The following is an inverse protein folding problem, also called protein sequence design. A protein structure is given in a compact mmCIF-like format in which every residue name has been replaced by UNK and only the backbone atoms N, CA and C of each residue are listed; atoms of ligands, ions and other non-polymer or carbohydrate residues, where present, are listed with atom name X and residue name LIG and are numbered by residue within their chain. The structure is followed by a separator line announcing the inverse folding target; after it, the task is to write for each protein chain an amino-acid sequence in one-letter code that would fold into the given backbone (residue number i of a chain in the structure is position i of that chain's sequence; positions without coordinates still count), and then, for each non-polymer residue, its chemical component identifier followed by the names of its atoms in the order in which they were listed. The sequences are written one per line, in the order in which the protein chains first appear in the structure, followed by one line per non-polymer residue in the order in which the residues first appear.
data_IF_469002030055
#
_entry.id   IF_469002030055
#
_cell.length_a   1.000
_cell.length_b   1.000
_cell.length_c   1.000
_cell.angle_alpha   90.00
_cell.angle_beta   90.00
_cell.angle_gamma   90.00
#
_symmetry.space_group_name_H-M   'P 1'
#
loop_
_entity.id
_entity.type
_entity.pdbx_description
1 polymer ?
#
# COMPACT_ATOMS: atom_id res chain seq x y z
N UNK A 1 7.11 -2.35 -35.32
CA UNK A 1 5.67 -3.32 -34.39
C UNK A 1 5.50 -2.10 -33.01
N UNK A 2 3.98 -1.99 -32.88
CA UNK A 2 3.58 -1.26 -31.67
C UNK A 2 3.17 -2.01 -30.21
N UNK A 3 3.15 -1.61 -29.41
CA UNK A 3 3.17 -1.95 -27.75
C UNK A 3 2.29 -3.28 -28.20
N UNK A 4 1.23 -3.41 -28.82
CA UNK A 4 0.16 -3.80 -28.65
C UNK A 4 0.28 -5.22 -29.67
N UNK A 5 1.29 -5.01 -30.96
CA UNK A 5 2.03 -6.05 -31.74
C UNK A 5 2.87 -7.06 -30.80
N UNK A 6 3.72 -6.34 -30.34
CA UNK A 6 5.04 -7.34 -29.36
C UNK A 6 4.16 -7.48 -28.41
N UNK A 7 3.08 -7.31 -27.78
CA UNK A 7 2.75 -7.93 -26.70
C UNK A 7 2.22 -9.73 -27.42
N UNK A 8 1.20 -9.15 -28.22
CA UNK A 8 0.33 -9.95 -28.84
C UNK A 8 1.17 -11.16 -29.26
N UNK A 9 2.54 -11.38 -29.80
CA UNK A 9 3.55 -12.00 -30.27
C UNK A 9 4.14 -12.98 -28.77
N UNK A 10 3.59 -12.63 -27.95
CA UNK A 10 4.45 -13.15 -26.47
C UNK A 10 3.40 -14.17 -26.07
N UNK A 11 2.23 -14.12 -27.01
CA UNK A 11 1.37 -15.03 -26.61
C UNK A 11 1.06 -16.06 -27.74
N UNK A 12 1.47 -16.32 -28.69
CA UNK A 12 1.73 -17.61 -29.61
C UNK A 12 3.22 -17.99 -28.62
N UNK A 13 3.30 -19.86 -29.32
CA UNK A 13 3.49 -20.82 -28.78
C UNK A 13 5.03 -20.34 -28.78
N UNK A 14 5.64 -19.76 -29.90
CA UNK A 14 7.04 -19.08 -29.65
C UNK A 14 6.99 -18.18 -28.67
N UNK A 15 7.02 -17.66 -28.32
CA UNK A 15 6.42 -16.31 -27.56
C UNK A 15 6.44 -16.92 -25.62
N UNK A 16 5.70 -18.03 -26.17
CA UNK A 16 5.37 -18.69 -24.73
C UNK A 16 6.60 -19.25 -24.08
N UNK A 17 7.09 -20.11 -25.17
CA UNK A 17 8.31 -20.78 -25.39
C UNK A 17 9.57 -20.43 -24.71
N UNK A 18 10.00 -18.89 -25.43
CA UNK A 18 11.11 -18.04 -25.04
C UNK A 18 10.97 -17.65 -23.48
N UNK A 19 9.42 -16.89 -22.93
CA UNK A 19 9.68 -17.00 -21.66
C UNK A 19 9.59 -17.81 -21.07
N UNK A 20 9.55 -19.31 -21.07
CA UNK A 20 9.54 -20.49 -20.40
C UNK A 20 11.09 -20.83 -19.79
N UNK A 21 12.09 -19.85 -21.26
CA UNK A 21 13.63 -20.59 -21.27
C UNK A 21 14.11 -19.12 -20.32
N UNK A 22 13.38 -18.28 -20.26
CA UNK A 22 13.63 -17.02 -20.23
C UNK A 22 13.48 -16.88 -18.51
N UNK A 23 12.50 -17.90 -17.65
CA UNK A 23 12.08 -18.17 -16.38
C UNK A 23 13.32 -17.33 -15.45
N UNK A 24 14.27 -18.27 -15.16
CA UNK A 24 15.22 -18.22 -14.29
C UNK A 24 16.59 -17.27 -14.67
N UNK A 25 16.51 -16.76 -15.80
CA UNK A 25 17.74 -15.92 -16.20
C UNK A 25 18.25 -15.27 -15.27
N UNK A 26 19.31 -14.51 -14.96
CA UNK A 26 20.15 -13.77 -14.21
C UNK A 26 20.30 -12.41 -15.36
N UNK A 27 19.91 -11.42 -14.95
CA UNK A 27 20.13 -9.72 -15.72
C UNK A 27 21.89 -9.74 -16.09
N UNK A 28 22.73 -10.50 -15.35
CA UNK A 28 23.79 -9.95 -15.87
C UNK A 28 24.26 -11.02 -17.18
N UNK A 29 23.48 -11.54 -17.76
CA UNK A 29 23.66 -12.70 -18.28
C UNK A 29 23.21 -12.00 -19.88
N UNK A 30 22.39 -10.92 -20.22
CA UNK A 30 20.97 -10.18 -20.71
C UNK A 30 21.47 -10.39 -21.76
N UNK A 31 22.59 -9.90 -21.91
CA UNK A 31 23.04 -9.46 -23.01
C UNK A 31 23.84 -10.56 -24.23
N UNK A 32 24.61 -11.63 -23.70
CA UNK A 32 25.05 -12.87 -24.09
C UNK A 32 23.45 -13.55 -24.22
N UNK A 33 22.76 -13.92 -23.80
CA UNK A 33 21.49 -14.38 -24.09
C UNK A 33 20.74 -13.96 -25.29
N UNK A 34 20.29 -12.16 -24.90
CA UNK A 34 19.94 -11.85 -26.16
C UNK A 34 20.62 -12.10 -27.28
N UNK A 35 21.58 -12.03 -27.70
CA UNK A 35 22.59 -12.30 -28.98
C UNK A 35 22.27 -13.91 -29.50
N UNK A 36 23.01 -15.03 -28.35
CA UNK A 36 22.29 -16.29 -28.51
C UNK A 36 20.76 -16.44 -29.39
N UNK A 37 19.47 -16.21 -28.37
CA UNK A 37 18.31 -16.08 -28.98
C UNK A 37 17.83 -15.47 -30.45
N UNK A 38 18.80 -14.58 -30.52
CA UNK A 38 18.33 -13.38 -32.12
C UNK A 38 19.05 -14.51 -33.28
N UNK A 39 19.84 -15.48 -32.81
CA UNK A 39 19.78 -15.84 -34.37
C UNK A 39 18.79 -17.24 -34.69
N UNK A 40 18.07 -17.76 -33.68
CA UNK A 40 16.61 -18.53 -34.31
C UNK A 40 15.64 -18.09 -34.05
N UNK A 41 15.79 -16.74 -33.72
CA UNK A 41 14.38 -15.72 -33.20
C UNK A 41 14.27 -14.62 -33.45
N UNK A 42 13.05 -13.65 -34.02
CA UNK A 42 12.81 -12.15 -34.21
C UNK A 42 13.74 -11.80 -33.20
N UNK A 43 14.35 -10.50 -33.63
CA UNK A 43 14.72 -9.50 -32.84
C UNK A 43 13.92 -9.22 -32.40
N UNK A 44 13.03 -8.19 -32.39
CA UNK A 44 11.58 -7.94 -31.54
C UNK A 44 10.77 -8.76 -30.54
N UNK A 45 10.94 -9.83 -31.55
CA UNK A 45 10.00 -11.12 -29.86
C UNK A 45 11.41 -11.15 -28.95
N UNK A 46 12.63 -11.73 -29.05
CA UNK A 46 13.81 -11.39 -28.41
C UNK A 46 13.07 -10.54 -27.05
N UNK A 47 13.45 -9.10 -28.20
CA UNK A 47 13.20 -7.72 -26.97
C UNK A 47 12.52 -7.66 -26.16
N UNK A 48 11.09 -8.31 -26.94
CA UNK A 48 9.57 -8.56 -25.97
C UNK A 48 9.60 -9.10 -24.84
N UNK A 49 10.85 -10.48 -24.71
CA UNK A 49 10.49 -11.77 -24.14
C UNK A 49 11.70 -11.17 -22.67
N UNK A 50 12.40 -10.78 -23.21
CA UNK A 50 13.71 -10.09 -22.05
C UNK A 50 13.12 -9.39 -21.42
N UNK A 51 12.14 -8.36 -22.14
CA UNK A 51 11.68 -6.76 -21.14
C UNK A 51 10.73 -7.70 -20.15
N UNK A 52 9.16 -8.79 -20.86
CA UNK A 52 8.34 -9.13 -20.00
C UNK A 52 9.13 -10.01 -18.43
N UNK A 53 10.55 -11.10 -19.02
CA UNK A 53 11.39 -11.78 -17.84
C UNK A 53 11.65 -10.80 -16.67
N UNK A 54 11.87 -9.25 -16.89
CA UNK A 54 12.27 -8.53 -15.93
C UNK A 54 11.58 -7.82 -15.03
N UNK A 55 10.31 -7.59 -15.82
CA UNK A 55 9.11 -7.41 -15.40
C UNK A 55 8.22 -8.49 -14.41
N UNK A 56 8.46 -10.13 -14.81
CA UNK A 56 7.92 -10.57 -14.14
C UNK A 56 9.16 -10.69 -12.55
N UNK A 57 10.03 -10.16 -12.87
CA UNK A 57 10.56 -10.73 -11.18
C UNK A 57 10.54 -9.34 -10.46
N UNK A 58 10.23 -8.00 -11.46
CA UNK A 58 10.24 -6.70 -10.35
C UNK A 58 8.65 -7.07 -9.88
N UNK A 59 7.44 -7.99 -10.64
CA UNK A 59 6.61 -8.10 -10.02
C UNK A 59 6.24 -9.23 -8.83
N UNK A 60 7.38 -10.13 -8.50
CA UNK A 60 7.29 -11.10 -7.52
C UNK A 60 7.32 -10.67 -5.84
N UNK A 61 7.70 -9.69 -6.36
CA UNK A 61 7.62 -8.34 -4.62
C UNK A 61 6.11 -8.12 -4.69
N UNK A 62 4.87 -7.89 -5.67
CA UNK A 62 3.60 -7.91 -5.52
C UNK A 62 2.76 -8.84 -5.09
N UNK A 63 3.03 -9.88 -6.86
CA UNK A 63 2.09 -11.29 -6.55
C UNK A 63 2.49 -12.16 -6.32
N UNK A 64 3.58 -12.27 -5.73
CA UNK A 64 4.41 -13.72 -5.33
C UNK A 64 5.11 -14.32 -6.68
N UNK A 65 6.22 -15.22 -5.93
CA UNK A 65 6.83 -15.77 -7.45
C UNK A 65 6.18 -16.49 -8.25
N UNK A 66 5.16 -17.27 -7.80
CA UNK A 66 4.57 -18.20 -8.62
C UNK A 66 3.71 -17.25 -9.72
N UNK A 67 3.13 -16.32 -9.22
CA UNK A 67 2.00 -16.10 -10.31
C UNK A 67 2.49 -14.68 -10.68
N UNK A 68 3.80 -14.30 -10.47
CA UNK A 68 4.22 -13.17 -11.32
C UNK A 68 4.69 -14.33 -12.29
N UNK A 69 5.36 -15.79 -12.57
CA UNK A 69 6.28 -16.14 -13.53
C UNK A 69 5.14 -16.39 -14.59
N UNK A 70 4.07 -16.43 -14.34
CA UNK A 70 2.81 -16.91 -15.41
C UNK A 70 1.92 -15.72 -15.79
N UNK A 71 1.85 -14.71 -14.95
CA UNK A 71 1.34 -12.94 -15.33
C UNK A 71 2.08 -12.70 -16.77
N UNK A 72 1.33 -11.40 -16.77
CA UNK A 72 2.04 -10.77 -18.04
C UNK A 72 1.92 -9.25 -17.14
N UNK A 73 2.81 -8.18 -17.68
CA UNK A 73 3.33 -6.69 -17.41
C UNK A 73 3.35 -6.07 -18.36
N UNK A 74 2.55 -5.17 -18.11
CA UNK A 74 3.29 -3.26 -18.60
C UNK A 74 4.00 -2.84 -17.34
N UNK A 75 5.16 -2.20 -18.09
CA UNK A 75 5.94 -1.08 -17.07
C UNK A 75 5.00 -0.24 -15.77
N UNK A 76 3.97 0.31 -16.56
CA UNK A 76 3.04 1.26 -15.82
C UNK A 76 2.34 0.03 -14.76
N UNK A 77 1.60 -0.85 -15.48
CA UNK A 77 1.16 -1.75 -14.75
C UNK A 77 1.71 -2.60 -13.34
N UNK A 78 3.22 -3.11 -13.52
CA UNK A 78 3.90 -3.57 -12.50
C UNK A 78 4.36 -2.27 -10.94
N UNK A 79 4.39 -1.11 -11.69
CA UNK A 79 4.44 -0.02 -10.33
C UNK A 79 3.10 0.16 -9.95
N UNK A 80 1.56 0.14 -10.86
CA UNK A 80 0.41 0.65 -10.26
C UNK A 80 -0.35 -0.04 -9.25
N UNK A 81 -0.45 -1.26 -9.76
CA UNK A 81 -1.40 -3.00 -9.64
C UNK A 81 -0.73 -2.82 -8.00
N UNK A 82 -2.33 -3.10 -7.62
CA UNK A 82 -2.56 -3.61 -6.02
C UNK A 82 -1.68 -4.18 -5.79
N UNK A 83 -1.12 -4.75 -4.47
CA UNK A 83 -0.47 -5.80 -4.31
C UNK A 83 -1.22 -6.90 -3.89
N UNK A 84 -0.62 -8.38 -3.91
CA UNK A 84 -1.78 -9.66 -3.51
C UNK A 84 -2.70 -9.84 -2.58
N UNK A 85 -1.86 -9.40 -1.12
CA UNK A 85 -2.32 -9.19 0.19
C UNK A 85 -3.20 -8.17 0.12
N UNK A 86 -3.22 -7.05 0.08
CA UNK A 86 -4.19 -5.69 -0.56
C UNK A 86 -5.32 -6.17 -1.08
N UNK A 87 -5.46 -6.94 -2.22
CA UNK A 87 -6.30 -7.28 -2.98
C UNK A 87 -7.04 -8.13 -2.54
N UNK A 88 -6.23 -8.83 -2.02
CA UNK A 88 -7.13 -10.28 -1.68
C UNK A 88 -7.92 -9.71 -0.21
N UNK A 89 -7.35 -8.92 0.77
CA UNK A 89 -8.47 -8.83 1.65
C UNK A 89 -9.36 -7.76 1.19
N UNK A 90 -9.29 -6.50 0.37
CA UNK A 90 -10.82 -5.73 -0.64
C UNK A 90 -11.56 -7.55 -1.03
N UNK A 91 -10.98 -8.33 -1.81
CA UNK A 91 -12.48 -9.38 -2.45
C UNK A 91 -13.18 -10.06 -1.20
N UNK A 92 -12.12 -10.70 -0.29
CA UNK A 92 -12.62 -10.57 1.61
C UNK A 92 -13.55 -10.36 1.91
N UNK A 93 -13.16 -8.54 1.81
CA UNK A 93 -14.61 -8.10 2.25
C UNK A 93 -15.79 -7.99 1.44
N UNK A 94 -15.33 -8.00 0.03
CA UNK A 94 -16.53 -8.05 -0.97
C UNK A 94 -17.79 -9.05 -0.07
N UNK A 95 -16.96 -10.60 -0.41
CA UNK A 95 -17.68 -11.68 -0.31
C UNK A 95 -18.59 -11.90 1.39
N UNK A 96 -17.69 -11.13 2.51
CA UNK A 96 -18.32 -10.66 3.59
C UNK A 96 -19.71 -9.70 3.27
N UNK A 97 -19.76 -9.42 2.51
CA UNK A 97 -20.99 -8.31 1.67
C UNK A 97 -22.04 -9.06 1.63
N UNK A 98 -21.42 -9.99 0.60
CA UNK A 98 -22.10 -11.53 0.40
C UNK A 98 -22.54 -10.86 -1.05
N UNK A 99 -21.37 -10.30 -1.53
CA UNK A 99 -21.34 -9.91 -3.33
C UNK A 99 -20.95 -11.28 -4.38
N UNK A 100 -21.64 -11.44 -5.09
CA UNK A 100 -21.64 -12.24 -6.09
C UNK A 100 -20.82 -11.94 -7.20
N UNK A 101 -21.09 -10.83 -7.80
CA UNK A 101 -20.32 -9.62 -8.64
C UNK A 101 -19.85 -8.74 -8.83
N UNK A 102 -18.98 -8.32 -9.50
CA UNK A 102 -18.46 -6.76 -9.15
C UNK A 102 -17.81 -6.16 -10.99
N UNK A 103 -18.06 -5.07 -10.84
CA UNK A 103 -17.57 -4.27 -11.61
C UNK A 103 -16.68 -3.24 -11.31
N UNK A 104 -15.39 -4.37 -11.56
CA UNK A 104 -13.81 -3.69 -11.33
C UNK A 104 -13.45 -2.08 -12.71
N UNK A 105 -13.45 -1.43 -12.16
CA UNK A 105 -13.38 0.15 -13.07
C UNK A 105 -12.37 0.74 -12.79
N UNK A 106 -11.76 0.70 -13.92
CA UNK A 106 -9.86 0.97 -14.12
C UNK A 106 -9.32 -0.21 -13.54
N UNK A 107 -9.56 -1.34 -14.32
CA UNK A 107 -9.27 -2.50 -13.42
C UNK A 107 -7.21 -2.81 -13.81
N UNK A 108 -6.98 -2.05 -14.49
CA UNK A 108 -5.39 -2.12 -14.86
C UNK A 108 -5.23 -3.06 -15.77
N UNK A 109 -3.84 -4.04 -15.17
CA UNK A 109 -3.75 -5.60 -15.55
C UNK A 109 -4.28 -6.53 -14.69
N UNK A 110 -5.09 -6.22 -14.10
CA UNK A 110 -6.31 -7.21 -13.63
C UNK A 110 -5.78 -7.69 -11.87
N UNK A 111 -4.74 -7.03 -11.55
CA UNK A 111 -4.78 -7.38 -9.88
C UNK A 111 -5.68 -7.77 -8.78
N UNK A 112 -6.59 -6.70 -8.86
CA UNK A 112 -7.68 -6.46 -7.84
C UNK A 112 -8.71 -7.48 -8.70
N UNK A 113 -9.32 -7.34 -9.99
CA UNK A 113 -10.29 -8.81 -10.21
C UNK A 113 -9.73 -10.13 -10.48
N UNK A 114 -8.59 -10.55 -10.43
CA UNK A 114 -7.68 -12.23 -10.24
C UNK A 114 -7.98 -12.12 -8.30
N UNK A 115 -7.94 -11.13 -7.54
CA UNK A 115 -7.73 -11.48 -6.23
C UNK A 115 -9.52 -11.81 -5.82
N UNK A 116 -10.27 -11.10 -6.65
CA UNK A 116 -12.15 -10.91 -6.29
C UNK A 116 -12.43 -12.68 -7.19
N UNK A 117 -12.00 -12.67 -8.58
CA UNK A 117 -12.48 -14.10 -9.07
C UNK A 117 -11.63 -15.11 -8.02
N UNK A 118 -10.83 -15.05 -7.15
CA UNK A 118 -10.07 -16.06 -6.66
C UNK A 118 -10.76 -16.26 -5.48
N UNK A 119 -11.72 -15.10 -4.93
CA UNK A 119 -12.88 -15.41 -4.10
C UNK A 119 -14.21 -15.74 -3.89
N UNK A 120 -14.65 -16.11 -5.66
CA UNK A 120 -15.68 -16.74 -6.75
C UNK A 120 -16.55 -15.89 -6.93
N UNK A 121 -15.95 -14.48 -6.83
CA UNK A 121 -16.97 -13.70 -7.34
C UNK A 121 -16.93 -13.00 -8.89
N UNK A 122 -17.71 -13.42 -9.82
CA UNK A 122 -17.75 -12.87 -10.95
C UNK A 122 -17.37 -11.40 -11.87
N UNK A 123 -16.55 -10.62 -12.30
CA UNK A 123 -15.88 -9.93 -12.23
C UNK A 123 -15.75 -9.27 -13.68
N UNK A 124 -16.79 -8.02 -14.00
CA UNK A 124 -16.32 -7.09 -15.69
C UNK A 124 -15.42 -6.14 -15.26
N UNK A 125 -13.84 -6.58 -15.82
CA UNK A 125 -12.73 -5.49 -15.47
C UNK A 125 -12.74 -5.01 -16.73
N UNK A 126 -12.80 -3.44 -16.12
CA UNK A 126 -12.76 -2.48 -17.12
C UNK A 126 -11.51 -1.76 -17.36
N UNK A 127 -10.89 -1.45 -18.55
CA UNK A 127 -9.73 -0.25 -19.11
C UNK A 127 -10.18 0.43 -20.02
N UNK A 128 -9.27 1.55 -20.62
CA UNK A 128 -9.53 1.94 -21.63
C UNK A 128 -8.46 1.63 -22.73
N UNK A 129 -7.17 1.70 -21.93
CA UNK A 129 -6.38 0.98 -23.01
C UNK A 129 -6.09 -0.28 -23.07
N UNK A 130 -6.03 -0.60 -24.62
CA UNK A 130 -6.23 -1.40 -25.00
C UNK A 130 -5.13 -2.54 -24.71
N UNK A 131 -3.67 -2.05 -25.06
CA UNK A 131 -3.02 -3.07 -24.46
C UNK A 131 -2.84 -3.46 -22.89
N UNK A 132 -3.07 -2.40 -21.83
CA UNK A 132 -3.97 -2.61 -20.53
C UNK A 132 -5.28 -4.29 -20.51
N UNK A 133 -6.07 -3.56 -21.28
CA UNK A 133 -7.31 -4.74 -21.44
C UNK A 133 -6.19 -5.93 -21.86
N UNK A 134 -5.42 -5.64 -22.44
CA UNK A 134 -4.83 -7.30 -23.36
C UNK A 134 -4.11 -7.98 -22.24
N UNK A 135 -3.67 -7.55 -21.63
CA UNK A 135 -2.90 -7.91 -19.89
C UNK A 135 -3.93 -8.34 -19.43
N UNK A 136 -4.90 -7.95 -19.33
CA UNK A 136 -5.40 -8.09 -18.35
C UNK A 136 -6.50 -9.52 -18.52
N UNK A 137 -6.85 -9.68 -20.13
CA UNK A 137 -6.95 -10.89 -21.05
C UNK A 137 -6.50 -11.97 -20.68
N UNK A 138 -5.00 -11.88 -20.69
CA UNK A 138 -3.66 -13.10 -20.60
C UNK A 138 -3.91 -13.50 -19.24
N UNK A 139 -4.01 -12.54 -18.19
CA UNK A 139 -3.63 -12.92 -17.33
C UNK A 139 -4.43 -13.83 -16.54
N UNK A 140 -6.44 -13.26 -16.74
CA UNK A 140 -6.86 -13.92 -16.09
C UNK A 140 -7.18 -15.40 -17.38
N UNK A 141 -6.19 -15.79 -18.49
CA UNK A 141 -6.22 -17.16 -18.91
C UNK A 141 -5.32 -17.97 -18.41
N UNK A 142 -3.87 -17.16 -18.05
CA UNK A 142 -2.84 -17.55 -17.54
C UNK A 142 -3.11 -18.35 -16.19
N UNK A 143 -3.90 -17.38 -15.35
CA UNK A 143 -3.96 -17.91 -14.10
C UNK A 143 -5.20 -19.15 -13.89
N UNK A 144 -5.72 -18.96 -15.20
CA UNK A 144 -7.37 -20.36 -15.59
C UNK A 144 -8.15 -19.37 -14.73
N UNK A 145 -8.76 -18.45 -14.87
CA UNK A 145 -10.05 -17.35 -13.88
C UNK A 145 -10.66 -16.55 -15.16
N UNK A 146 -10.54 -17.15 -16.21
CA UNK A 146 -11.14 -16.33 -17.74
C UNK A 146 -12.64 -16.92 -17.51
N UNK A 147 -13.39 -17.80 -16.55
CA UNK A 147 -14.71 -18.10 -16.36
C UNK A 147 -15.34 -17.68 -15.76
N UNK A 148 -14.42 -16.44 -15.18
CA UNK A 148 -14.98 -15.39 -13.66
C UNK A 148 -14.59 -14.18 -14.14
N UNK A 149 -13.77 -13.63 -15.10
CA UNK A 149 -13.19 -12.12 -15.41
C UNK A 149 -13.55 -12.08 -16.85
N UNK A 150 -14.48 -11.18 -17.43
CA UNK A 150 -14.71 -10.99 -18.78
C UNK A 150 -14.15 -9.06 -18.52
N UNK A 151 -13.59 -9.18 -19.22
CA UNK A 151 -12.37 -7.53 -19.83
C UNK A 151 -13.25 -7.51 -21.11
N UNK A 152 -13.26 -6.07 -20.75
CA UNK A 152 -13.76 -5.09 -21.78
C UNK A 152 -12.68 -4.05 -21.56
N UNK A 153 -12.93 -3.53 -23.08
CA UNK A 153 -11.89 -2.25 -23.38
C UNK A 153 -12.86 -1.34 -23.55
N UNK A 154 -13.22 -0.27 -22.44
CA UNK A 154 -14.26 0.86 -22.96
C UNK A 154 -13.95 2.16 -21.68
N UNK A 155 -14.34 3.31 -21.66
CA UNK A 155 -14.99 4.04 -21.19
C UNK A 155 -15.30 3.98 -19.77
N UNK A 156 -15.24 3.50 -18.58
CA UNK A 156 -15.92 3.27 -17.62
C UNK A 156 -16.60 4.07 -17.24
N UNK A 157 -17.34 5.65 -17.26
CA UNK A 157 -18.16 6.39 -17.87
C UNK A 157 -19.87 5.56 -18.36
N UNK A 158 -19.26 4.80 -19.70
CA UNK A 158 -20.56 4.15 -20.37
C UNK A 158 -21.02 2.86 -19.94
N UNK A 159 -20.33 2.37 -18.49
CA UNK A 159 -20.44 0.79 -18.14
C UNK A 159 -21.90 1.02 -17.36
N UNK A 160 -22.74 0.09 -18.00
CA UNK A 160 -23.70 0.14 -16.86
C UNK A 160 -23.66 -0.58 -15.81
N UNK A 161 -22.93 0.11 -14.48
CA UNK A 161 -23.26 -0.36 -13.45
C UNK A 161 -24.32 -1.10 -12.27
N UNK A 162 -24.97 -0.58 -12.70
CA UNK A 162 -26.87 -1.41 -12.14
C UNK A 162 -27.08 -2.73 -12.61
N UNK A 163 -25.93 -3.63 -13.29
CA UNK A 163 -26.17 -5.44 -13.46
C UNK A 163 -25.69 -5.76 -12.58
N UNK A 164 -24.16 -5.00 -11.61
CA UNK A 164 -23.66 -6.03 -10.86
C UNK A 164 -23.74 -5.86 -9.33
N UNK A 165 -24.04 -6.34 -8.46
CA UNK A 165 -23.88 -6.37 -6.92
C UNK A 165 -22.86 -5.34 -6.68
N UNK A 166 -21.78 -4.72 -7.17
CA UNK A 166 -21.25 -4.11 -6.45
C UNK A 166 -20.07 -3.39 -7.66
N UNK A 167 -19.49 -2.33 -7.48
CA UNK A 167 -18.68 -1.44 -7.97
C UNK A 167 -17.46 -1.15 -6.90
N UNK A 168 -16.39 -1.46 -7.83
CA UNK A 168 -14.90 -1.24 -7.28
C UNK A 168 -14.20 -0.18 -8.31
N UNK A 169 -13.56 0.97 -7.93
CA UNK A 169 -13.02 2.08 -8.76
C UNK A 169 -11.48 2.29 -8.10
N UNK A 170 -10.87 2.47 -9.28
CA UNK A 170 -9.29 2.78 -8.60
C UNK A 170 -8.65 3.62 -10.12
N UNK A 171 -9.40 5.01 -9.57
CA UNK A 171 -9.10 5.60 -10.69
C UNK A 171 -7.55 6.33 -11.07
N UNK A 172 -7.22 6.39 -11.89
CA UNK A 172 -6.04 6.80 -12.09
C UNK A 172 -5.86 7.88 -11.41
N UNK A 173 -4.51 8.00 -11.44
CA UNK A 173 -3.66 8.96 -10.10
C UNK A 173 -2.58 9.95 -10.80
N UNK A 174 -1.97 9.21 -11.99
CA UNK A 174 -0.96 9.90 -12.58
C UNK A 174 -1.16 10.37 -13.96
N UNK A 175 -0.86 11.60 -14.16
CA UNK A 175 -1.05 12.30 -15.39
C UNK A 175 0.52 12.57 -16.42
N UNK A 176 0.69 12.58 -17.26
CA UNK A 176 1.80 13.34 -17.97
C UNK A 176 3.00 13.79 -17.26
N UNK A 177 2.62 14.43 -16.26
CA UNK A 177 3.48 15.36 -15.11
C UNK A 177 4.00 14.79 -14.07
N UNK A 178 3.44 13.63 -13.68
CA UNK A 178 3.67 12.85 -12.26
C UNK A 178 2.42 12.21 -11.58
N UNK A 179 2.26 12.28 -10.23
CA UNK A 179 1.55 12.01 -9.36
C UNK A 179 0.62 13.30 -9.35
N UNK A 180 -0.92 13.21 -8.81
CA UNK A 180 -1.89 13.85 -9.51
C UNK A 180 -1.98 13.58 -7.54
N UNK A 181 -2.48 15.06 -6.99
CA UNK A 181 -3.08 14.93 -5.13
C UNK A 181 -4.36 15.45 -4.82
N UNK A 182 -4.84 16.29 -5.63
CA UNK A 182 -6.34 16.56 -6.03
C UNK A 182 -6.85 15.63 -6.66
N UNK A 183 -8.16 14.67 -5.69
CA UNK A 183 -8.87 13.32 -5.95
C UNK A 183 -9.80 13.93 -7.24
N UNK A 184 -10.19 15.37 -7.39
CA UNK A 184 -11.41 15.81 -8.63
C UNK A 184 -10.62 15.33 -9.89
N UNK A 185 -9.22 15.51 -9.45
CA UNK A 185 -8.22 15.37 -11.23
C UNK A 185 -7.12 13.87 -11.22
N UNK A 186 -8.09 13.07 -10.64
CA UNK A 186 -7.96 11.75 -11.50
C UNK A 186 -9.04 11.17 -12.04
N UNK A 187 -8.48 10.33 -12.86
CA UNK A 187 -9.27 9.59 -13.76
C UNK A 187 -10.22 8.37 -13.69
N UNK A 188 -11.59 8.20 -13.55
CA UNK A 188 -12.49 9.21 -13.65
C UNK A 188 -12.32 10.31 -11.97
N UNK A 189 -12.69 11.34 -11.83
CA UNK A 189 -12.76 12.47 -10.93
C UNK A 189 -13.63 11.42 -9.78
N UNK A 190 -13.25 11.85 -8.21
CA UNK A 190 -13.37 11.54 -6.96
C UNK A 190 -15.25 11.53 -7.40
N UNK A 191 -16.01 12.54 -7.59
CA UNK A 191 -17.31 13.35 -8.19
C UNK A 191 -18.00 12.31 -8.33
N UNK A 192 -17.45 11.68 -9.65
CA UNK A 192 -17.83 10.38 -10.70
C UNK A 192 -17.51 9.31 -10.21
N UNK A 193 -16.50 8.91 -9.30
CA UNK A 193 -16.59 7.62 -8.69
C UNK A 193 -17.52 7.41 -6.97
N UNK A 194 -17.68 8.36 -6.80
CA UNK A 194 -18.58 8.54 -5.43
C UNK A 194 -20.06 8.57 -6.16
N UNK A 195 -20.41 9.00 -7.44
CA UNK A 195 -21.88 9.02 -8.16
C UNK A 195 -21.86 7.02 -8.29
N UNK A 196 -21.03 6.91 -8.88
CA UNK A 196 -21.21 5.51 -9.45
C UNK A 196 -21.21 4.57 -7.89
N UNK A 197 -20.34 4.84 -7.08
CA UNK A 197 -20.45 4.17 -5.46
C UNK A 197 -22.18 4.57 -5.14
N UNK A 198 -22.57 5.47 -5.25
CA UNK A 198 -23.98 5.70 -4.32
C UNK A 198 -24.89 4.86 -4.92
N UNK A 199 -24.70 4.60 -6.72
CA UNK A 199 -26.08 3.74 -7.24
C UNK A 199 -25.77 2.40 -7.24
N UNK A 200 -24.46 1.57 -6.88
CA UNK A 200 -24.82 0.34 -6.46
C UNK A 200 -24.83 -0.34 -5.28
N UNK A 201 -25.37 -1.21 -4.79
CA UNK A 201 -25.58 -1.71 -3.42
C UNK A 201 -24.51 -1.83 -2.46
N UNK A 202 -23.70 -2.23 -2.75
CA UNK A 202 -22.10 -1.76 -2.39
C UNK A 202 -20.67 -1.68 -2.85
N UNK A 203 -19.87 -0.61 -2.69
CA UNK A 203 -18.84 -0.04 -3.80
C UNK A 203 -17.53 -0.36 -2.92
N UNK A 204 -16.56 -0.01 -3.28
CA UNK A 204 -15.04 0.57 -2.74
C UNK A 204 -14.40 1.50 -4.01
N UNK A 205 -13.97 2.76 -2.91
CA UNK A 205 -13.29 3.53 -4.14
C UNK A 205 -12.30 3.72 -3.48
N UNK A 206 -11.13 3.30 -4.09
CA UNK A 206 -9.30 3.11 -3.67
C UNK A 206 -8.84 4.41 -4.00
N UNK A 207 -8.55 5.62 -2.55
CA UNK A 207 -8.00 6.61 -2.94
C UNK A 207 -6.53 6.52 -2.19
N UNK A 208 -5.80 7.58 -2.56
CA UNK A 208 -5.17 8.11 -2.14
C UNK A 208 -4.45 8.16 0.02
N UNK A 209 -3.60 7.13 0.26
CA UNK A 209 -3.80 7.57 1.71
C UNK A 209 -3.94 8.20 2.67
N UNK A 210 -3.34 9.56 2.00
CA UNK A 210 -3.18 11.06 2.02
C UNK A 210 -4.81 12.08 2.18
N UNK A 211 -5.61 11.47 1.61
CA UNK A 211 -6.86 11.86 1.96
C UNK A 211 -7.30 12.82 2.79
N UNK A 212 -7.47 14.17 2.59
CA UNK A 212 -8.24 15.01 3.81
C UNK A 212 -9.16 14.06 4.01
N UNK A 213 -9.97 13.97 5.69
CA UNK A 213 -11.18 13.22 5.93
C UNK A 213 -12.44 13.83 5.64
N UNK A 214 -12.23 15.37 5.19
CA UNK A 214 -13.56 16.47 4.54
C UNK A 214 -14.24 15.91 3.34
N UNK A 215 -13.07 15.12 3.33
CA UNK A 215 -13.91 14.70 1.43
C UNK A 215 -14.19 13.14 1.49
N UNK A 216 -14.24 12.57 2.87
CA UNK A 216 -14.62 11.52 2.97
C UNK A 216 -16.75 11.17 2.97
N UNK A 217 -17.62 10.56 2.32
CA UNK A 217 -18.72 10.81 2.21
C UNK A 217 -19.07 9.97 3.67
N UNK A 218 -19.78 10.74 3.95
CA UNK A 218 -20.82 10.13 5.11
C UNK A 218 -21.14 9.22 4.98
N UNK A 219 -21.97 8.72 4.13
CA UNK A 219 -22.44 7.88 3.97
C UNK A 219 -21.63 6.61 3.42
N UNK A 220 -20.05 6.77 3.60
CA UNK A 220 -19.15 5.78 3.31
C UNK A 220 -18.49 5.83 4.97
N UNK A 221 -18.06 4.38 5.31
CA UNK A 221 -17.10 3.92 5.87
C UNK A 221 -15.38 4.07 5.10
N UNK A 222 -14.93 4.81 6.03
CA UNK A 222 -13.29 4.97 5.12
C UNK A 222 -12.57 3.89 6.20
N UNK A 223 -11.33 2.91 5.42
CA UNK A 223 -10.93 2.38 6.02
C UNK A 223 -8.92 3.01 5.18
N UNK A 224 -8.37 2.88 6.27
CA UNK A 224 -6.72 3.15 5.55
C UNK A 224 -6.28 1.54 6.01
N UNK A 225 -5.41 1.03 5.00
CA UNK A 225 -4.96 -0.23 5.22
C UNK A 225 -3.12 -0.04 4.99
N UNK A 226 -2.59 -1.08 5.70
CA UNK A 226 -1.06 -1.19 5.93
C UNK A 226 -0.76 -3.02 5.49
N UNK A 227 0.63 -2.46 4.84
CA UNK A 227 0.85 -3.71 4.29
C UNK A 227 2.22 -3.56 4.43
N UNK A 228 3.32 -4.69 5.35
CA UNK A 228 4.18 -4.73 5.91
C UNK A 228 4.90 -3.27 6.53
N UNK A 229 3.75 -2.95 7.61
CA UNK A 229 4.13 -1.42 7.76
C UNK A 229 4.04 -0.04 7.41
N UNK A 230 3.65 0.23 5.98
CA UNK A 230 3.34 1.28 4.76
C UNK A 230 2.19 1.24 4.52
N UNK A 231 1.29 2.14 4.69
CA UNK A 231 0.54 2.39 3.84
C UNK A 231 0.54 2.93 2.84
N UNK A 232 -0.84 1.66 2.60
CA UNK A 232 -0.44 1.20 0.92
C UNK A 232 -1.87 2.71 0.08
N UNK A 233 -2.92 2.79 1.12
CA UNK A 233 -3.82 3.18 0.05
C UNK A 233 -5.28 2.94 1.41
N UNK A 234 -6.49 4.34 1.01
CA UNK A 234 -7.42 4.22 1.59
C UNK A 234 -8.27 4.37 0.58
N UNK A 235 -9.47 3.50 1.35
CA UNK A 235 -10.63 2.69 0.49
C UNK A 235 -11.46 3.73 1.30
N UNK A 236 -13.02 4.32 0.32
CA UNK A 236 -14.16 4.30 0.76
C UNK A 236 -15.13 3.33 0.56
N UNK A 237 -15.95 2.63 1.23
CA UNK A 237 -17.00 1.40 1.29
C UNK A 237 -18.05 2.21 1.44
N UNK A 238 -18.66 1.27 0.57
CA UNK A 238 -20.35 1.96 0.52
C UNK A 238 -20.77 0.67 0.35
N UNK A 239 -22.55 0.74 1.61
CA UNK A 239 -23.42 -0.44 1.66
C UNK A 239 -22.80 -0.92 3.00
N UNK A 240 -22.01 -0.34 3.50
CA UNK A 240 -21.22 -0.43 4.96
C UNK A 240 -21.60 0.23 6.01
N UNK A 241 -21.31 0.74 7.34
CA UNK A 241 -21.69 1.26 8.36
C UNK A 241 -21.22 2.67 7.72
N UNK A 242 -22.12 3.78 7.64
CA UNK A 242 -21.83 5.31 7.70
C UNK A 242 -21.10 5.92 8.41
N UNK A 243 -20.04 6.21 8.19
CA UNK A 243 -19.22 7.42 9.10
C UNK A 243 -18.32 6.32 9.88
N UNK A 244 -18.41 4.79 9.67
CA UNK A 244 -17.18 4.45 10.43
C UNK A 244 -16.04 5.02 9.85
N UNK A 245 -14.75 4.64 10.97
CA UNK A 245 -13.69 4.88 10.26
C UNK A 245 -12.65 3.33 10.84
N UNK A 246 -11.82 2.91 10.22
CA UNK A 246 -11.17 1.42 10.08
C UNK A 246 -9.37 1.80 9.70
N UNK A 247 -8.95 1.39 10.51
CA UNK A 247 -7.17 0.80 10.13
C UNK A 247 -7.08 -0.39 10.57
N UNK A 248 -6.73 -0.93 9.35
CA UNK A 248 -6.30 -2.20 8.88
C UNK A 248 -5.02 -2.68 8.54
N UNK A 249 -4.31 -4.07 9.22
CA UNK A 249 -2.63 -4.09 9.09
C UNK A 249 -2.51 -5.70 8.55
N UNK A 250 -2.50 -5.26 7.52
CA UNK A 250 -1.75 -6.48 6.77
C UNK A 250 0.00 -6.96 6.42
N UNK A 251 0.10 -8.17 6.61
CA UNK A 251 -0.83 -9.59 6.46
C UNK A 251 -1.17 -10.11 7.23
N UNK A 252 -1.33 -9.68 8.85
CA UNK A 252 -2.17 -9.92 9.91
C UNK A 252 -3.53 -9.79 9.55
N UNK A 253 -4.33 -9.27 9.24
CA UNK A 253 -5.88 -8.90 9.19
C UNK A 253 -6.09 -8.03 10.50
N UNK A 254 -5.40 -7.57 11.33
CA UNK A 254 -5.46 -6.84 12.68
C UNK A 254 -6.50 -5.54 12.16
N UNK A 255 -7.60 -5.13 12.44
CA UNK A 255 -8.45 -4.30 12.63
C UNK A 255 -8.81 -3.79 13.47
N UNK A 256 -8.25 -1.78 13.36
CA UNK A 256 -9.19 -1.25 14.43
C UNK A 256 -9.96 -0.14 13.92
N UNK A 257 -11.53 -0.35 14.57
CA UNK A 257 -12.47 0.48 14.29
C UNK A 257 -11.99 1.05 15.34
N UNK A 258 -12.92 2.82 14.68
CA UNK A 258 -13.28 4.33 15.65
C UNK A 258 -14.27 3.74 16.24
N UNK A 259 -14.27 4.52 17.58
CA UNK A 259 -14.85 4.49 18.60
C UNK A 259 -16.03 5.81 18.88
N UNK A 260 -15.39 6.52 18.51
CA UNK A 260 -15.62 8.04 18.35
C UNK A 260 -15.38 8.43 20.01
N UNK A 261 -14.14 7.67 20.54
CA UNK A 261 -13.41 8.15 21.73
C UNK A 261 -12.78 9.64 21.32
N UNK A 262 -12.90 10.42 22.33
CA UNK A 262 -12.47 12.29 22.48
C UNK A 262 -10.59 12.15 22.57
N UNK A 263 -10.04 12.78 22.09
CA UNK A 263 -8.61 13.34 22.61
C UNK A 263 -8.52 12.26 23.62
N UNK A 264 -6.75 11.65 23.46
CA UNK A 264 -6.26 11.33 24.90
C UNK A 264 -5.76 12.50 25.60
N UNK A 265 -5.83 12.34 26.85
CA UNK A 265 -5.41 13.40 27.82
C UNK A 265 -3.78 13.70 27.51
N UNK A 266 -2.77 14.93 27.47
CA UNK A 266 -1.89 14.78 27.34
C UNK A 266 -1.19 14.27 28.88
N UNK A 267 0.26 13.52 28.87
CA UNK A 267 0.40 12.86 29.87
C UNK A 267 2.59 13.23 29.99
N UNK A 268 2.89 13.44 31.35
CA UNK A 268 3.91 13.19 31.01
C UNK A 268 4.75 11.94 30.73
N UNK A 269 5.68 12.14 30.03
CA UNK A 269 6.03 10.80 29.47
C UNK A 269 6.41 9.83 30.80
N UNK A 270 5.80 8.42 30.74
CA UNK A 270 6.13 7.17 31.14
C UNK A 270 7.07 6.36 30.51
N UNK A 271 7.03 5.26 31.17
CA UNK A 271 8.24 4.53 31.28
C UNK A 271 8.21 3.72 29.60
N UNK A 272 6.71 3.44 29.24
CA UNK A 272 6.59 3.08 27.48
C UNK A 272 6.16 4.11 26.76
N UNK A 273 6.96 3.98 25.60
CA UNK A 273 6.23 5.32 24.45
C UNK A 273 5.90 4.28 23.61
N UNK A 274 4.70 4.31 22.74
CA UNK A 274 4.03 3.37 22.24
C UNK A 274 3.93 4.34 20.67
N UNK A 275 4.64 3.66 19.35
CA UNK A 275 4.98 4.49 18.53
C UNK A 275 3.29 3.91 17.29
N UNK A 276 2.08 4.54 17.17
CA UNK A 276 1.27 3.99 16.50
C UNK A 276 1.39 3.89 15.05
N UNK A 277 0.78 2.49 13.79
CA UNK A 277 1.40 2.53 13.06
C UNK A 277 0.77 3.27 11.82
N UNK A 278 1.22 3.44 10.97
CA UNK A 278 1.00 4.51 9.58
C UNK A 278 -0.71 4.73 9.25
N UNK A 279 -1.47 3.99 9.29
CA UNK A 279 -2.76 3.30 8.91
C UNK A 279 -3.62 4.22 10.37
N UNK A 280 -3.44 3.67 11.41
CA UNK A 280 -3.73 4.36 12.76
C UNK A 280 -4.16 5.51 12.97
N UNK A 281 -2.31 6.41 12.58
CA UNK A 281 -2.66 7.59 12.74
C UNK A 281 -3.42 8.24 11.43
N UNK A 282 -3.44 7.71 10.48
CA UNK A 282 -3.87 8.45 8.84
C UNK A 282 -5.89 8.71 9.15
N UNK A 283 -5.75 7.35 9.77
CA UNK A 283 -7.21 6.43 9.90
C UNK A 283 -7.82 7.72 11.42
N UNK A 284 -7.07 8.78 12.11
CA UNK A 284 -6.78 9.50 13.62
C UNK A 284 -7.64 8.60 14.72
N UNK A 285 -7.23 7.03 14.66
CA UNK A 285 -7.43 6.58 15.97
C UNK A 285 -6.51 6.41 17.14
N UNK A 286 -5.50 7.31 16.81
CA UNK A 286 -4.55 7.18 18.21
C UNK A 286 -5.16 7.15 19.43
N UNK A 287 -6.61 7.79 19.66
CA UNK A 287 -7.43 7.80 20.79
C UNK A 287 -7.16 6.21 21.15
N UNK A 288 -8.30 5.46 20.52
CA UNK A 288 -8.30 3.59 20.30
C UNK A 288 -7.09 2.73 20.82
N UNK A 289 -5.79 3.16 20.43
CA UNK A 289 -4.81 2.96 20.90
C UNK A 289 -4.40 3.26 21.90
N UNK A 290 -4.76 4.53 22.68
CA UNK A 290 -4.48 5.12 23.91
C UNK A 290 -5.14 4.81 24.77
N UNK A 291 -6.14 4.21 24.82
CA UNK A 291 -7.41 3.55 25.82
C UNK A 291 -6.83 2.16 25.87
N UNK A 292 -6.71 1.48 24.82
CA UNK A 292 -6.05 0.05 24.88
C UNK A 292 -4.73 -0.17 25.78
N UNK A 293 -3.82 0.92 25.65
CA UNK A 293 -2.96 0.76 26.79
C UNK A 293 -2.66 1.44 28.07
N UNK A 294 -3.90 1.69 28.29
CA UNK A 294 -4.51 2.58 29.61
C UNK A 294 -3.33 4.14 29.48
N UNK A 295 -3.04 4.79 28.57
CA UNK A 295 -2.29 5.87 28.42
C UNK A 295 -2.54 6.93 27.90
N UNK A 296 -1.43 7.96 26.82
CA UNK A 296 -2.12 9.10 27.04
C UNK A 296 -1.65 9.96 26.19
N UNK A 297 -1.41 10.93 25.55
CA UNK A 297 -0.41 11.76 24.61
C UNK A 297 0.79 12.46 25.25
N UNK A 298 1.89 12.60 25.04
CA UNK A 298 3.16 13.27 25.24
C UNK A 298 2.96 14.59 25.08
N UNK A 299 1.95 15.06 23.79
CA UNK A 299 2.20 16.22 22.81
C UNK A 299 0.34 16.15 22.39
N UNK A 300 0.02 17.66 22.63
CA UNK A 300 -1.81 17.57 21.63
C UNK A 300 -1.45 17.11 20.03
N UNK A 301 -0.37 17.46 19.62
CA UNK A 301 -0.07 17.40 17.91
C UNK A 301 1.03 16.13 17.84
N UNK A 302 1.29 15.31 18.23
CA UNK A 302 2.06 14.18 18.09
C UNK A 302 1.72 13.17 18.49
N UNK A 303 1.44 12.34 17.64
CA UNK A 303 0.82 10.64 17.90
C UNK A 303 2.22 10.00 18.46
N UNK A 304 2.50 9.99 19.58
CA UNK A 304 3.01 9.32 20.57
C UNK A 304 1.83 9.17 21.85
N UNK A 305 1.88 7.61 22.07
CA UNK A 305 1.19 7.96 23.36
C UNK A 305 2.00 6.67 23.95
N UNK A 306 2.02 7.08 25.89
CA UNK A 306 2.73 7.03 27.11
C UNK A 306 2.03 6.22 27.84
N UNK A 307 2.54 5.20 28.53
CA UNK A 307 2.24 4.60 29.45
C UNK A 307 2.94 3.96 30.54
N UNK A 308 2.68 3.41 31.79
CA UNK A 308 3.92 3.18 32.88
C UNK A 308 3.65 2.01 32.90
N UNK A 309 2.70 1.32 31.82
CA UNK A 309 2.35 -0.26 31.89
C UNK A 309 2.72 -0.66 30.37
N UNK A 310 3.16 -1.86 30.38
CA UNK A 310 3.60 -2.48 29.03
C UNK A 310 2.47 -3.07 28.53
N UNK A 311 1.71 -3.05 27.57
CA UNK A 311 -0.07 -3.48 27.04
C UNK A 311 0.66 -3.66 25.83
N UNK A 312 0.73 -5.28 25.57
CA UNK A 312 0.55 -5.53 23.75
C UNK A 312 -0.52 -5.02 22.75
N UNK A 313 0.08 -4.81 21.72
CA UNK A 313 -1.11 -3.99 21.09
C UNK A 313 -0.65 -4.54 19.09
N UNK A 314 -1.08 -4.59 18.19
CA UNK A 314 -0.53 -4.80 17.31
C UNK A 314 -0.44 -3.81 16.46
N UNK A 315 -1.60 -2.43 17.08
CA UNK A 315 -1.57 -0.97 16.48
C UNK A 315 -0.33 -0.53 16.46
N UNK A 316 0.35 -0.65 17.00
CA UNK A 316 1.49 0.49 17.83
C UNK A 316 2.60 -0.58 18.39
N UNK A 317 4.16 0.17 17.42
CA UNK A 317 5.27 -0.01 18.22
C UNK A 317 5.70 0.44 19.94
N UNK A 318 5.58 -0.54 21.04
CA UNK A 318 6.46 0.14 22.03
C UNK A 318 7.86 0.23 21.95
N UNK A 319 8.11 0.65 22.98
CA UNK A 319 9.50 0.89 23.15
C UNK A 319 9.72 1.49 25.20
N UNK A 320 10.52 1.00 25.52
CA UNK A 320 11.27 1.53 26.72
C UNK A 320 11.68 2.91 26.94
N UNK A 321 11.35 3.83 27.56
CA UNK A 321 11.81 4.59 27.70
C UNK A 321 13.24 5.11 28.88
N UNK A 322 14.30 5.41 28.79
CA UNK A 322 15.68 5.06 29.44
C UNK A 322 15.89 6.70 29.71
N UNK A 323 16.17 7.46 28.75
CA UNK A 323 16.15 9.10 29.42
C UNK A 323 14.87 10.10 28.52
N UNK A 324 14.75 11.04 29.18
CA UNK A 324 14.62 12.32 28.65
C UNK A 324 15.58 13.31 28.90
N UNK A 325 15.74 14.00 27.36
CA UNK A 325 16.65 15.54 27.43
C UNK A 325 16.08 16.43 26.84
N UNK A 326 15.79 18.03 27.06
CA UNK A 326 15.99 18.73 26.47
C UNK A 326 16.70 18.72 25.08
N UNK A 327 16.00 19.41 23.89
CA UNK A 327 16.72 19.04 22.61
C UNK A 327 18.14 19.75 22.90
N UNK A 328 19.28 18.88 22.92
CA UNK A 328 20.58 19.15 22.71
C UNK A 328 21.44 18.40 22.19
N UNK A 329 22.01 18.20 20.93
CA UNK A 329 22.52 17.03 20.33
C UNK A 329 24.05 16.86 21.06
N UNK A 330 24.80 17.83 21.81
CA UNK A 330 26.20 17.90 22.24
C UNK A 330 25.60 16.96 23.66
N UNK A 331 25.01 17.29 24.54
CA UNK A 331 24.08 16.26 25.50
C UNK A 331 24.04 14.43 25.16
N UNK A 332 22.69 14.96 24.19
CA UNK A 332 22.58 13.60 23.45
C UNK A 332 23.97 12.27 23.02
N UNK A 333 24.71 13.01 22.39
CA UNK A 333 25.96 12.52 22.36
C UNK A 333 27.20 12.27 22.87
N UNK A 334 26.85 12.73 24.22
CA UNK A 334 27.62 12.21 25.32
C UNK A 334 26.63 11.11 26.03
N UNK A 335 25.77 11.64 26.32
CA UNK A 335 24.96 10.03 26.72
C UNK A 335 24.80 9.06 25.76
N UNK A 336 25.12 9.27 24.36
CA UNK A 336 24.94 7.87 23.63
C UNK A 336 26.22 6.99 23.17
N UNK A 337 27.26 8.08 23.95
CA UNK A 337 28.63 7.63 23.59
C UNK A 337 29.03 6.82 25.35
N UNK A 338 28.31 7.40 26.34
CA UNK A 338 28.75 6.85 27.46
C UNK A 338 28.06 5.15 28.03
N UNK A 339 26.76 5.15 26.90
CA UNK A 339 26.38 3.72 27.01
C UNK A 339 26.74 3.07 26.15
N UNK A 340 27.71 3.19 25.04
CA UNK A 340 28.63 2.54 24.06
C UNK A 340 27.58 2.14 22.97
N UNK A 341 26.92 3.39 22.36
CA UNK A 341 25.80 3.09 21.81
C UNK A 341 26.47 3.29 20.07
N UNK A 342 26.44 2.04 19.15
CA UNK A 342 26.79 2.38 17.58
C UNK A 342 26.14 2.20 17.16
N UNK A 343 24.84 1.61 16.97
CA UNK A 343 23.88 1.46 16.28
C UNK A 343 22.71 2.22 16.67
N UNK A 344 22.08 3.21 15.94
CA UNK A 344 21.44 4.44 16.36
C UNK A 344 20.40 4.59 14.96
N UNK A 345 18.94 3.92 15.87
CA UNK A 345 17.88 4.28 14.78
C UNK A 345 17.06 5.68 15.27
N UNK A 346 16.75 6.58 14.54
CA UNK A 346 16.20 7.96 14.88
C UNK A 346 14.82 7.75 14.24
N UNK A 347 14.23 8.18 15.03
CA UNK A 347 12.49 8.27 14.77
C UNK A 347 12.07 10.29 14.89
N UNK A 348 11.18 10.50 14.34
CA UNK A 348 11.15 12.39 13.58
C UNK A 348 9.17 12.13 14.18
N UNK A 349 9.23 13.02 14.91
CA UNK A 349 7.54 13.61 14.68
C UNK A 349 7.40 14.68 15.67
N UNK A 350 7.34 16.11 14.71
CA UNK A 350 6.96 17.69 15.25
C UNK A 350 8.29 18.32 16.01
N UNK A 351 9.71 17.61 14.72
CA UNK A 351 11.29 18.45 15.28
C UNK A 351 11.46 18.93 13.74
N UNK A 352 12.02 19.74 13.37
CA UNK A 352 13.13 20.41 12.77
C UNK A 352 14.08 19.92 12.25
N UNK A 353 14.52 19.04 12.67
CA UNK A 353 15.86 18.41 12.30
C UNK A 353 15.76 16.91 11.79
N UNK A 354 16.21 16.85 10.56
CA UNK A 354 16.36 15.47 10.25
C UNK A 354 16.87 14.25 10.91
N UNK A 355 16.74 13.21 10.62
CA UNK A 355 17.66 12.08 11.33
C UNK A 355 18.90 11.58 10.68
N UNK A 356 18.87 11.85 9.16
CA UNK A 356 19.74 11.85 8.59
C UNK A 356 20.92 12.47 9.57
N UNK A 357 20.81 13.76 9.15
CA UNK A 357 21.67 14.99 9.87
C UNK A 357 21.98 14.63 11.30
N UNK A 358 21.06 14.00 12.28
CA UNK A 358 21.55 13.91 13.51
C UNK A 358 22.43 12.50 13.80
N UNK A 359 22.01 11.41 13.05
CA UNK A 359 22.98 10.64 12.40
C UNK A 359 24.63 10.94 11.92
N UNK A 360 24.70 11.82 11.31
CA UNK A 360 25.81 12.37 10.51
C UNK A 360 26.43 13.35 11.72
N UNK A 361 26.38 13.79 12.47
CA UNK A 361 26.65 14.26 13.65
C UNK A 361 27.16 13.56 14.84
N UNK A 362 26.47 12.43 15.17
CA UNK A 362 27.17 11.33 16.08
C UNK A 362 27.92 11.16 15.61
N UNK A 363 28.35 10.00 14.90
CA UNK A 363 29.70 9.42 14.40
C UNK A 363 29.86 8.64 15.86
N UNK A 364 28.85 7.99 16.30
CA UNK A 364 29.31 6.72 17.48
C UNK A 364 29.89 5.57 17.03
N UNK A 365 30.19 5.02 17.88
CA UNK A 365 31.37 3.36 18.10
C UNK A 365 31.33 3.06 19.16
N UNK A 366 30.71 1.76 19.21
CA UNK A 366 29.85 0.64 20.00
C UNK A 366 29.34 -0.41 19.71
N UNK A 367 28.94 -1.23 20.93
CA UNK A 367 28.06 -2.78 20.38
C UNK A 367 26.71 -2.09 20.84
N UNK A 368 26.42 -1.22 21.14
CA UNK A 368 25.10 -1.57 21.84
C UNK A 368 23.89 -0.47 20.58
N UNK A 369 22.68 -1.18 20.66
CA UNK A 369 21.67 -0.20 19.50
C UNK A 369 20.58 0.61 20.77
N UNK A 370 20.32 1.88 20.30
CA UNK A 370 19.56 2.62 21.08
C UNK A 370 18.52 3.50 19.60
N UNK A 371 17.13 3.41 20.22
CA UNK A 371 16.29 4.26 19.09
C UNK A 371 16.13 5.78 20.01
N UNK A 372 16.45 7.07 19.20
CA UNK A 372 16.25 7.90 19.66
C UNK A 372 14.95 8.83 18.84
N UNK A 373 14.13 9.40 19.76
CA UNK A 373 12.73 10.33 19.20
C UNK A 373 13.08 11.62 19.07
N UNK A 374 13.28 12.14 18.08
CA UNK A 374 13.46 14.09 17.83
C UNK A 374 11.58 14.01 17.91
N UNK A 375 11.30 14.72 19.43
CA UNK A 375 9.80 15.13 19.29
C UNK A 375 9.84 16.75 19.69
N UNK A 376 8.49 16.50 20.43
CA UNK A 376 7.96 17.52 21.49
C UNK A 376 7.60 16.80 22.46
N UNK A 377 7.75 17.62 23.81
CA UNK A 377 6.75 17.14 24.76
C UNK A 377 6.08 18.61 25.34
N UNK A 378 4.71 18.61 26.03
CA UNK A 378 4.05 19.95 25.64
C UNK A 378 4.54 21.17 25.49
N UNK A 379 4.56 21.01 23.87
CA UNK A 379 5.01 22.17 23.04
C UNK A 379 6.68 22.31 23.59
N UNK A 380 7.72 21.35 24.27
CA UNK A 380 8.86 21.52 24.26
C UNK A 380 9.98 20.56 23.40
N UNK A 381 10.75 21.66 22.67
CA UNK A 381 11.67 20.23 21.91
C UNK A 381 12.05 19.52 22.80
N UNK A 382 12.37 17.90 22.41
CA UNK A 382 12.77 16.99 23.63
C UNK A 382 13.45 15.79 22.57
N UNK A 383 14.44 15.24 23.17
CA UNK A 383 14.82 14.21 22.61
C UNK A 383 14.46 12.88 23.94
N UNK A 384 14.08 11.65 23.50
CA UNK A 384 13.80 11.06 24.24
C UNK A 384 14.71 9.77 23.47
N UNK A 385 15.17 8.70 24.66
CA UNK A 385 16.27 7.86 24.33
C UNK A 385 15.38 6.83 24.60
N UNK A 386 15.79 5.23 23.91
CA UNK A 386 14.66 4.41 24.34
C UNK A 386 15.31 3.18 23.55
N UNK A 387 14.72 1.51 23.65
CA UNK A 387 15.00 0.47 23.16
C UNK A 387 13.35 0.20 22.62
N UNK A 388 13.05 -0.73 21.62
CA UNK A 388 11.89 -1.33 21.19
C UNK A 388 11.70 -2.82 22.43
N UNK A 389 10.61 -3.21 22.87
CA UNK A 389 10.18 -3.86 23.76
C UNK A 389 9.75 -5.14 23.22
#
# INVERSE_FOLDING_TARGET
MNDLDSFAALLTDEGAGLLAELRDHAAADELALATRLRRDHPAELVSAALGQARLRQRAAAKFGAEDAARMYFTPNGVEQATRTTVAEHRARRFAELGTGSVADLCCGIGGDAIALARAGIRVLAVDRDPLTCAVAQANAEALGLAELIEVRCDDVTAVDTGAWDAVFVDPARRGGRGRIFDPEAYSPPLSWAIDAARRARCAALKIAPGVPHELVPAEAEAEWISDGGEVKEAVFWFGTTPGAVRATLLPSGDALAGTGLPNPPVRPVGRYLYEPGGAVVRAHLVAEVAASVGGGLIDPMIAYVTSDALHATPFATAYEITDQLPFNVKRLKALLRERAVGVLTVKKRGSPMEPEELRRRMKLKGPNAATVFLTRVEDAPTMLVGRPV
#
